data_IF_223425425285
#
_entry.id   IF_223425425285
#
_cell.length_a   1.000
_cell.length_b   1.000
_cell.length_c   1.000
_cell.angle_alpha   90.00
_cell.angle_beta   90.00
_cell.angle_gamma   90.00
#
_symmetry.space_group_name_H-M   'P 1'
#
loop_
_entity.id
_entity.type
_entity.pdbx_description
1 polymer ?
#
# COMPACT_ATOMS: atom_id res chain seq x y z
N UNK A 1 -2.11 25.07 18.77
CA UNK A 1 -1.41 24.14 18.87
C UNK A 1 -1.79 23.04 17.76
N UNK A 2 -0.05 22.48 17.71
CA UNK A 2 0.24 21.74 16.27
C UNK A 2 -0.70 20.15 16.89
N UNK A 3 -1.69 19.71 16.15
CA UNK A 3 -2.39 18.38 16.86
C UNK A 3 -1.87 17.55 15.87
N UNK A 4 -0.66 16.84 16.29
CA UNK A 4 0.23 15.91 15.43
C UNK A 4 -0.72 14.83 16.03
N UNK A 5 -1.37 13.89 14.24
CA UNK A 5 -2.02 13.19 14.39
C UNK A 5 -1.29 11.86 15.12
N UNK A 6 -1.33 11.28 16.22
CA UNK A 6 -0.54 10.24 16.71
C UNK A 6 -0.81 8.81 16.00
N UNK A 7 -1.97 8.92 14.96
CA UNK A 7 -2.69 7.25 13.95
C UNK A 7 -2.75 7.58 12.52
N UNK A 8 -2.57 7.35 11.90
CA UNK A 8 -2.99 7.47 10.38
C UNK A 8 -3.33 5.88 9.89
N UNK A 9 -4.98 6.15 9.79
CA UNK A 9 -5.61 4.30 9.19
C UNK A 9 -6.11 4.93 7.72
N UNK A 10 -5.16 3.97 6.63
CA UNK A 10 -5.96 4.14 5.57
C UNK A 10 -5.94 2.40 5.17
N UNK A 11 -7.47 2.52 4.43
CA UNK A 11 -7.84 1.04 3.54
C UNK A 11 -8.59 1.90 2.22
N UNK A 12 -7.94 1.46 1.49
CA UNK A 12 -7.63 1.58 -0.31
C UNK A 12 -8.00 0.26 -1.16
N UNK A 13 -9.02 0.13 -1.40
CA UNK A 13 -9.27 -0.86 -3.15
C UNK A 13 -7.94 -0.75 -3.88
N UNK A 14 -7.40 -1.10 -3.94
CA UNK A 14 -6.32 -0.98 -4.84
C UNK A 14 -6.07 -2.16 -6.50
N UNK A 15 -6.96 -2.67 -6.82
CA UNK A 15 -7.06 -3.56 -7.13
C UNK A 15 -6.75 -2.71 -9.36
N UNK A 16 -7.29 -1.46 -9.33
CA UNK A 16 -7.19 -0.54 -10.10
C UNK A 16 -5.69 -0.02 -10.37
N UNK A 17 -5.01 -0.14 -9.67
CA UNK A 17 -3.32 0.50 -9.23
C UNK A 17 -2.35 -0.52 -10.02
N UNK A 18 -2.93 -1.93 -9.94
CA UNK A 18 -2.52 -3.27 -10.87
C UNK A 18 -2.96 -3.04 -12.29
N UNK A 19 -4.14 -2.98 -12.72
CA UNK A 19 -5.03 -3.73 -13.80
C UNK A 19 -4.25 -1.88 -14.55
N UNK A 20 -3.76 -0.81 -13.91
CA UNK A 20 -3.56 0.59 -15.07
C UNK A 20 -2.66 0.70 -14.96
N UNK A 21 -1.57 -0.21 -14.21
CA UNK A 21 0.21 0.10 -13.65
C UNK A 21 0.92 1.47 -14.59
N UNK A 22 0.85 2.33 -13.77
CA UNK A 22 1.51 3.89 -13.98
C UNK A 22 0.99 5.16 -13.53
N UNK A 23 -0.45 5.63 -14.36
CA UNK A 23 -0.83 6.80 -14.13
C UNK A 23 -1.59 6.78 -12.75
N UNK A 24 -2.30 5.58 -12.43
CA UNK A 24 -3.23 5.53 -11.30
C UNK A 24 -2.31 5.10 -10.10
N UNK A 25 -1.11 4.53 -10.05
CA UNK A 25 -0.37 4.30 -8.95
C UNK A 25 0.33 5.11 -8.98
N UNK A 26 1.12 6.61 -9.58
CA UNK A 26 1.78 7.50 -9.39
C UNK A 26 0.69 8.16 -8.68
N UNK A 27 -0.65 8.63 -8.87
CA UNK A 27 -1.06 9.55 -8.76
C UNK A 27 -1.41 9.25 -7.01
N UNK A 28 -2.08 8.02 -7.20
CA UNK A 28 -2.29 7.22 -5.64
C UNK A 28 -1.35 7.43 -4.31
N UNK A 29 0.10 6.99 -4.94
CA UNK A 29 1.67 7.43 -4.34
C UNK A 29 1.52 8.97 -3.79
N UNK A 30 1.27 9.60 -5.02
CA UNK A 30 1.36 10.75 -4.75
C UNK A 30 0.56 11.70 -3.07
N UNK A 31 -0.82 11.11 -3.38
CA UNK A 31 -1.79 11.33 -2.98
C UNK A 31 -1.50 11.30 -1.10
N UNK A 32 -1.37 9.37 -1.52
CA UNK A 32 -0.55 9.28 0.35
C UNK A 32 0.31 9.80 0.61
N UNK A 33 1.35 9.95 -0.10
CA UNK A 33 2.64 10.78 0.51
C UNK A 33 2.06 12.22 1.20
N UNK A 34 1.47 12.94 -0.20
CA UNK A 34 0.88 14.41 0.68
C UNK A 34 -0.09 14.27 1.94
N UNK A 35 -0.91 12.80 2.01
CA UNK A 35 -1.71 13.06 3.37
C UNK A 35 -0.84 12.45 4.78
N UNK A 36 0.25 11.99 4.12
CA UNK A 36 1.39 11.41 5.33
C UNK A 36 1.90 12.80 5.87
N UNK A 37 2.53 13.67 4.91
CA UNK A 37 3.26 15.22 5.21
C UNK A 37 2.10 16.35 5.85
N UNK A 38 1.13 15.92 5.42
CA UNK A 38 -0.02 16.92 6.11
C UNK A 38 0.24 16.75 7.33
N UNK A 39 -0.27 15.23 7.65
CA UNK A 39 -0.68 14.85 8.99
C UNK A 39 0.43 14.42 10.02
N UNK A 40 1.70 14.23 9.69
CA UNK A 40 2.94 13.86 10.31
C UNK A 40 2.84 13.07 11.22
N UNK A 41 1.93 11.24 10.82
CA UNK A 41 1.83 10.69 11.77
C UNK A 41 2.96 9.83 12.46
N UNK A 42 2.96 9.99 14.06
CA UNK A 42 3.42 8.65 14.12
C UNK A 42 3.03 7.06 13.96
N UNK A 43 2.53 6.94 14.06
CA UNK A 43 1.83 5.77 13.19
C UNK A 43 0.97 5.47 12.02
N UNK A 44 1.28 4.28 11.19
CA UNK A 44 0.67 4.48 9.61
C UNK A 44 0.15 2.48 10.25
N UNK A 45 -0.94 2.65 9.65
CA UNK A 45 -1.48 1.62 9.15
C UNK A 45 -2.37 1.46 7.93
N UNK A 46 -1.63 0.63 6.46
CA UNK A 46 -2.02 0.57 5.41
C UNK A 46 -3.31 -0.78 5.33
N UNK A 47 -4.39 -0.72 5.12
CA UNK A 47 -5.26 -1.73 4.51
C UNK A 47 -5.40 -1.82 3.19
N UNK A 48 -4.96 -2.91 2.48
CA UNK A 48 -5.04 -2.76 0.30
C UNK A 48 -5.96 -4.28 0.62
N UNK A 49 -7.22 -3.58 -0.22
CA UNK A 49 -7.84 -4.99 -0.77
C UNK A 49 -7.37 -4.86 -2.46
N UNK A 50 -8.21 -6.24 -2.93
CA UNK A 50 -7.40 -6.36 -4.48
C UNK A 50 -6.23 -6.23 -4.76
N UNK A 51 -5.37 -7.16 -4.10
CA UNK A 51 -4.29 -6.74 -4.35
C UNK A 51 -3.65 -7.66 -5.36
N UNK A 52 -3.29 -6.93 -6.94
CA UNK A 52 -3.06 -7.90 -7.84
C UNK A 52 -4.43 -7.82 -8.70
N UNK A 53 -5.45 -6.83 -8.80
CA UNK A 53 -6.20 -6.54 -9.38
C UNK A 53 -7.37 -7.87 -9.89
N UNK A 54 -7.36 -7.51 -11.30
CA UNK A 54 -8.33 -8.53 -11.47
C UNK A 54 -7.47 -9.61 -12.46
N UNK A 55 -6.46 -9.16 -13.10
CA UNK A 55 -5.58 -10.19 -13.73
C UNK A 55 -4.26 -10.31 -12.59
N UNK A 56 -4.80 -11.22 -11.10
CA UNK A 56 -3.54 -11.40 -10.18
C UNK A 56 -2.76 -12.02 -10.63
N UNK A 57 -2.94 -13.40 -11.03
CA UNK A 57 -1.79 -14.39 -11.97
C UNK A 57 -0.79 -13.27 -12.07
N UNK A 58 -0.77 -12.39 -13.06
CA UNK A 58 0.34 -11.75 -13.93
C UNK A 58 0.58 -10.56 -13.53
N UNK A 59 -0.42 -9.88 -12.34
CA UNK A 59 0.15 -8.90 -11.37
C UNK A 59 0.73 -8.85 -10.50
N UNK A 60 1.29 -9.89 -9.96
CA UNK A 60 1.43 -10.34 -8.47
C UNK A 60 3.18 -9.93 -8.30
N UNK A 61 3.83 -9.94 -9.87
CA UNK A 61 5.29 -9.59 -9.59
C UNK A 61 5.18 -7.43 -9.64
N UNK A 62 4.05 -6.71 -10.00
CA UNK A 62 3.50 -6.00 -10.29
C UNK A 62 2.99 -5.23 -8.36
N UNK A 63 2.87 -5.82 -7.69
CA UNK A 63 2.05 -5.82 -6.35
C UNK A 63 3.34 -5.80 -5.69
N UNK A 64 4.61 -6.66 -5.49
CA UNK A 64 6.26 -6.70 -5.03
C UNK A 64 6.28 -5.27 -5.40
N UNK A 65 6.45 -4.99 -6.74
CA UNK A 65 7.15 -3.98 -6.75
C UNK A 65 6.80 -2.26 -6.32
N UNK A 66 5.14 -2.38 -5.90
CA UNK A 66 4.31 -1.70 -5.63
C UNK A 66 4.67 -1.74 -4.05
N UNK A 67 4.94 -1.94 -3.07
CA UNK A 67 5.09 -2.53 -1.79
C UNK A 67 6.79 -1.88 -1.84
N UNK A 68 7.53 -2.59 -2.85
CA UNK A 68 8.86 -1.62 -2.19
C UNK A 68 9.19 -0.37 -2.88
N UNK A 69 8.47 -0.03 -3.75
CA UNK A 69 8.28 1.54 -4.17
C UNK A 69 7.66 2.41 -2.81
N UNK A 70 6.74 1.66 -2.11
CA UNK A 70 5.84 2.58 -0.73
C UNK A 70 7.22 2.19 0.20
N UNK A 71 7.75 1.21 0.61
CA UNK A 71 8.85 0.71 1.93
C UNK A 71 9.72 1.89 1.52
N UNK A 72 10.44 2.02 0.27
CA UNK A 72 11.33 3.04 -0.24
C UNK A 72 11.07 4.05 0.09
N UNK A 73 10.11 4.63 0.16
CA UNK A 73 10.07 5.96 -0.19
C UNK A 73 10.07 7.33 1.01
N UNK A 74 10.28 8.10 0.65
CA UNK A 74 11.10 9.24 1.96
C UNK A 74 10.81 9.81 2.61
N UNK A 75 8.71 9.63 2.38
CA UNK A 75 7.95 9.78 3.22
C UNK A 75 7.94 8.73 4.63
N UNK A 76 8.50 7.86 4.11
CA UNK A 76 8.42 6.24 5.13
C UNK A 76 9.86 6.45 5.69
N UNK A 77 10.95 7.11 5.30
CA UNK A 77 12.30 6.75 5.78
C UNK A 77 12.36 7.10 7.64
N UNK A 78 11.42 7.93 7.97
CA UNK A 78 12.03 8.47 9.49
C UNK A 78 10.84 7.49 9.99
N UNK A 79 10.46 6.41 9.94
CA UNK A 79 10.00 5.64 10.60
C UNK A 79 10.50 4.07 11.12
N UNK A 80 11.01 3.87 12.01
CA UNK A 80 12.15 3.23 12.37
C UNK A 80 11.66 1.32 12.16
N UNK A 81 10.64 1.23 11.72
CA UNK A 81 10.06 -0.28 11.33
C UNK A 81 9.20 -0.17 9.80
N UNK A 82 9.17 -1.09 9.27
CA UNK A 82 8.00 -1.84 8.55
C UNK A 82 7.89 -2.76 8.58
N UNK A 83 6.87 -3.23 8.38
CA UNK A 83 6.21 -4.36 8.08
C UNK A 83 5.08 -4.71 7.31
N UNK A 84 5.30 -5.44 6.36
CA UNK A 84 4.81 -5.54 5.17
C UNK A 84 3.85 -7.40 5.18
N UNK A 85 2.93 -7.20 5.45
CA UNK A 85 2.21 -8.87 5.03
C UNK A 85 1.04 -8.46 4.10
N UNK A 86 1.32 -9.54 2.97
CA UNK A 86 0.60 -9.81 1.95
C UNK A 86 0.53 -11.27 1.52
N UNK A 87 -1.09 -11.41 1.05
CA UNK A 87 -1.35 -12.59 0.29
C UNK A 87 -0.81 -12.60 -0.65
N UNK A 88 0.19 -13.83 -0.99
CA UNK A 88 1.23 -14.19 -2.12
C UNK A 88 0.67 -15.59 -2.76
N UNK A 89 0.10 -16.14 -2.26
CA UNK A 89 -0.26 -17.02 -2.16
C UNK A 89 -1.28 -17.71 -3.32
N UNK A 90 -1.17 -16.68 -4.57
CA UNK A 90 -2.01 -16.70 -5.26
C UNK A 90 -2.29 -18.09 -6.28
N UNK A 91 -1.56 -19.02 -5.94
CA UNK A 91 -1.74 -19.97 -7.16
C UNK A 91 -2.70 -21.09 -6.02
N UNK A 92 -3.02 -20.73 -4.88
CA UNK A 92 -3.87 -21.55 -3.76
C UNK A 92 -5.83 -20.82 -4.10
N UNK A 93 -5.95 -20.65 -5.23
CA UNK A 93 -6.82 -19.82 -5.30
C UNK A 93 -8.50 -20.07 -4.62
N UNK A 94 -8.42 -21.18 -3.56
CA UNK A 94 -9.68 -21.33 -2.72
C UNK A 94 -9.18 -20.57 -1.28
N UNK A 95 -7.93 -20.08 -0.93
CA UNK A 95 -7.67 -19.39 -0.19
C UNK A 95 -6.80 -18.03 -0.29
N UNK A 96 -6.94 -17.75 -1.68
CA UNK A 96 -5.99 -16.65 -1.76
C UNK A 96 -7.06 -15.35 -1.23
N UNK A 97 -6.85 -14.35 -0.68
CA UNK A 97 -7.69 -13.44 -0.44
C UNK A 97 -7.59 -11.81 -0.79
N UNK A 98 -6.85 -11.78 -1.84
CA UNK A 98 -6.09 -10.83 -2.02
C UNK A 98 -5.88 -9.50 -1.61
N UNK A 99 -5.75 -9.62 0.25
CA UNK A 99 -5.47 -8.65 1.29
C UNK A 99 -3.89 -8.06 0.83
N UNK A 100 -4.16 -7.32 1.97
CA UNK A 100 -2.40 -6.90 2.29
C UNK A 100 -2.75 -5.77 3.76
N UNK A 101 -1.49 -5.69 4.27
CA UNK A 101 -1.25 -4.59 4.61
C UNK A 101 -0.06 -4.26 5.60
N UNK A 102 0.47 -2.44 5.71
CA UNK A 102 1.85 -2.26 5.63
C UNK A 102 1.61 -1.62 7.31
N UNK A 103 2.48 -1.76 8.39
CA UNK A 103 2.42 -1.26 9.64
C UNK A 103 3.98 -0.17 9.89
#
# INVERSE_FOLDING_TARGET
MDTSTDVLLVTANVGSLFDNAGEIQNGWLQELYRTIHKYQPQFIALHFQEVGGKDYMVNMGNAENFFWLLESSEELKDFDRTCIYVDSQFQAEEGFTALGSMY
#
